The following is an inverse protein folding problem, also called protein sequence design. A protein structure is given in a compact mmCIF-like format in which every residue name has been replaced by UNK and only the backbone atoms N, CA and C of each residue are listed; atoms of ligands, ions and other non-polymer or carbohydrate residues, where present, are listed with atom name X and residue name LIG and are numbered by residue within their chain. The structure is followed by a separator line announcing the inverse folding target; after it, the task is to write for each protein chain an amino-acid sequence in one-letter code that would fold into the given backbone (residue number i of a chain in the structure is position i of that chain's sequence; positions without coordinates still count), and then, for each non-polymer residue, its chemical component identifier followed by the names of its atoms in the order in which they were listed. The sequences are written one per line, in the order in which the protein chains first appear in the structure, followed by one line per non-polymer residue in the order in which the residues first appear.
data_IF_712640223704
#
_entry.id   IF_712640223704
#
_cell.length_a   1.000
_cell.length_b   1.000
_cell.length_c   1.000
_cell.angle_alpha   90.00
_cell.angle_beta   90.00
_cell.angle_gamma   90.00
#
_symmetry.space_group_name_H-M   'P 1'
#
loop_
_entity.id
_entity.type
_entity.pdbx_description
1 polymer ?
#
# COMPACT_ATOMS: atom_id res chain seq x y z
N UNK A 1 19.32 -39.26 -7.60
CA UNK A 1 19.52 -37.49 -8.30
C UNK A 1 19.59 -36.08 -7.35
N UNK A 2 20.78 -36.01 -6.89
CA UNK A 2 21.50 -35.24 -6.20
C UNK A 2 20.91 -34.14 -6.94
N UNK A 3 19.94 -33.11 -6.30
CA UNK A 3 19.66 -31.49 -6.52
C UNK A 3 20.32 -30.78 -5.68
N UNK A 4 21.57 -30.10 -6.25
CA UNK A 4 22.12 -29.61 -5.44
C UNK A 4 21.53 -28.44 -5.30
N UNK A 5 21.24 -28.12 -4.13
CA UNK A 5 20.49 -26.32 -3.08
C UNK A 5 21.23 -25.32 -3.49
N UNK A 6 21.05 -24.88 -4.50
CA UNK A 6 21.60 -23.54 -4.71
C UNK A 6 21.07 -22.72 -4.13
N UNK A 7 21.72 -21.85 -3.19
CA UNK A 7 21.25 -20.56 -2.61
C UNK A 7 20.71 -19.86 -3.79
N UNK A 8 19.57 -19.16 -3.82
CA UNK A 8 19.09 -17.95 -4.66
C UNK A 8 19.57 -16.98 -4.20
N UNK A 9 20.69 -16.28 -4.40
CA UNK A 9 21.51 -15.12 -4.39
C UNK A 9 20.62 -13.72 -4.11
N UNK A 10 19.75 -14.10 -4.73
CA UNK A 10 18.82 -12.50 -5.48
C UNK A 10 17.99 -12.42 -4.19
N UNK A 11 17.36 -13.72 -3.76
CA UNK A 11 16.31 -13.44 -2.24
C UNK A 11 16.71 -13.56 -1.31
N UNK A 12 18.08 -13.83 -0.95
CA UNK A 12 18.92 -13.54 -0.20
C UNK A 12 19.74 -11.75 0.25
N UNK A 13 19.71 -11.66 -1.50
CA UNK A 13 20.10 -10.41 -1.07
C UNK A 13 18.81 -9.19 -0.99
N UNK A 14 17.70 -9.49 -1.32
CA UNK A 14 17.05 -8.57 -1.74
C UNK A 14 16.03 -8.71 0.30
N UNK A 15 16.34 -10.23 0.54
CA UNK A 15 15.89 -9.87 2.06
C UNK A 15 16.34 -8.90 3.10
N UNK A 16 17.72 -9.05 2.58
CA UNK A 16 18.69 -8.53 3.97
C UNK A 16 18.05 -6.98 3.69
N UNK A 17 18.03 -6.56 1.96
CA UNK A 17 17.67 -4.51 1.74
C UNK A 17 16.12 -5.02 2.93
N UNK A 18 15.30 -5.60 2.12
CA UNK A 18 14.10 -5.31 3.44
C UNK A 18 14.43 -4.74 4.68
N UNK A 19 14.85 -6.13 5.01
CA UNK A 19 15.15 -6.36 7.01
C UNK A 19 15.72 -4.61 6.72
N UNK A 20 16.68 -4.47 6.19
CA UNK A 20 17.43 -3.38 6.55
C UNK A 20 16.85 -1.71 6.62
N UNK A 21 15.89 -1.86 5.65
CA UNK A 21 14.98 -0.42 5.32
C UNK A 21 13.98 -0.76 6.48
N UNK A 22 13.24 -1.79 6.64
CA UNK A 22 12.50 -2.06 7.76
C UNK A 22 12.77 -1.25 9.29
N UNK A 23 14.18 -1.68 9.30
CA UNK A 23 14.71 -1.22 10.97
C UNK A 23 15.14 0.12 10.68
N UNK A 24 15.44 0.58 9.79
CA UNK A 24 15.85 2.21 9.24
C UNK A 24 14.21 3.18 9.25
N UNK A 25 12.89 2.32 8.83
CA UNK A 25 11.73 3.10 9.14
C UNK A 25 11.63 3.10 10.48
N UNK A 26 11.62 2.00 11.28
CA UNK A 26 11.62 2.00 13.03
C UNK A 26 12.21 3.02 13.64
N UNK A 27 13.73 3.13 13.14
CA UNK A 27 14.50 4.40 13.73
C UNK A 27 13.56 5.62 13.48
N UNK A 28 13.56 6.10 12.06
CA UNK A 28 12.49 6.95 12.03
C UNK A 28 11.23 7.05 11.07
N UNK A 29 10.47 7.16 11.82
CA UNK A 29 9.12 7.16 11.15
C UNK A 29 8.89 7.99 10.67
N UNK A 30 9.19 9.47 10.71
CA UNK A 30 9.05 10.67 10.10
C UNK A 30 9.43 10.50 9.31
N UNK A 31 10.98 10.46 8.74
CA UNK A 31 11.53 10.29 8.07
C UNK A 31 11.11 8.77 7.15
N UNK A 32 10.69 7.71 7.30
CA UNK A 32 10.22 6.80 6.54
C UNK A 32 8.69 7.40 5.76
N UNK A 33 7.91 8.14 6.70
CA UNK A 33 6.48 9.18 6.34
C UNK A 33 7.29 9.96 4.77
N UNK A 34 8.19 10.53 5.02
CA UNK A 34 8.57 11.20 3.95
C UNK A 34 9.05 10.19 2.59
N UNK A 35 9.73 9.08 2.88
CA UNK A 35 10.03 7.81 2.21
C UNK A 35 8.84 7.78 1.44
N UNK A 36 7.60 6.98 2.08
CA UNK A 36 6.30 6.70 1.59
C UNK A 36 5.67 7.87 0.68
N UNK A 37 5.58 9.46 1.29
CA UNK A 37 5.12 10.51 0.30
C UNK A 37 5.80 10.53 -1.11
N UNK A 38 7.16 10.33 -1.13
CA UNK A 38 8.23 10.23 -2.58
C UNK A 38 7.65 9.13 -3.00
N UNK A 39 7.49 7.91 -2.53
CA UNK A 39 7.15 6.52 -3.32
C UNK A 39 5.93 7.25 -3.89
N UNK A 40 4.63 7.39 -3.09
CA UNK A 40 3.53 7.23 -3.83
C UNK A 40 3.19 8.51 -4.58
N UNK A 41 4.16 9.62 -4.32
CA UNK A 41 4.00 10.76 -5.61
C UNK A 41 4.73 10.37 -6.78
N UNK A 42 5.94 9.36 -6.61
CA UNK A 42 6.62 8.88 -8.22
C UNK A 42 5.30 7.70 -8.78
N UNK A 43 4.90 7.19 -7.73
CA UNK A 43 3.76 5.92 -7.97
C UNK A 43 2.18 7.06 -8.81
N UNK A 44 1.44 7.53 -8.27
CA UNK A 44 0.80 8.79 -8.72
C UNK A 44 1.26 9.09 -10.57
N UNK A 45 2.34 9.78 -10.18
CA UNK A 45 2.98 10.74 -11.80
C UNK A 45 2.90 9.24 -12.61
N UNK A 46 3.44 8.17 -12.27
CA UNK A 46 3.85 7.30 -13.34
C UNK A 46 2.43 6.45 -13.58
N UNK A 47 1.38 6.35 -12.67
CA UNK A 47 -0.15 5.65 -12.81
C UNK A 47 -0.95 6.28 -13.61
N UNK A 48 -0.69 7.85 -13.43
CA UNK A 48 -1.02 8.59 -14.19
C UNK A 48 -0.79 9.18 -15.70
N UNK A 49 0.51 8.90 -16.25
CA UNK A 49 0.84 8.33 -17.53
C UNK A 49 -0.08 7.30 -17.99
N UNK A 50 0.03 6.13 -17.36
CA UNK A 50 -0.46 4.67 -17.31
C UNK A 50 -2.06 4.77 -17.77
N UNK A 51 -2.22 5.82 -16.98
CA UNK A 51 -4.15 5.80 -17.34
C UNK A 51 -4.43 6.72 -18.92
N UNK A 52 -3.62 7.88 -19.26
CA UNK A 52 -3.51 8.78 -20.42
C UNK A 52 -3.30 7.68 -21.63
N UNK A 53 -2.11 6.93 -21.03
CA UNK A 53 -1.69 5.47 -22.74
C UNK A 53 -2.64 4.53 -22.67
N UNK A 54 -3.34 4.07 -21.66
CA UNK A 54 -4.29 3.31 -21.65
C UNK A 54 -5.51 3.29 -22.54
N UNK A 55 -6.13 4.77 -21.98
CA UNK A 55 -7.30 5.61 -22.55
C UNK A 55 -7.06 5.72 -23.93
N UNK A 56 -5.83 5.87 -24.76
CA UNK A 56 -5.34 6.20 -26.08
C UNK A 56 -5.49 5.08 -26.74
N UNK A 57 -4.93 3.74 -26.31
CA UNK A 57 -5.20 2.77 -26.84
C UNK A 57 -6.35 1.83 -26.57
N UNK A 58 -6.87 2.27 -25.87
CA UNK A 58 -8.86 1.41 -25.31
C UNK A 58 -9.61 2.50 -26.80
N UNK A 59 -9.40 3.45 -26.86
CA UNK A 59 -9.80 4.35 -27.75
C UNK A 59 -9.67 4.03 -29.47
N UNK A 60 -8.50 3.66 -29.51
CA UNK A 60 -7.85 3.26 -30.93
C UNK A 60 -8.83 2.21 -31.21
N UNK A 61 -8.46 0.72 -30.37
CA UNK A 61 -8.81 -0.33 -30.22
C UNK A 61 -10.30 -0.81 -30.40
N UNK A 62 -11.61 -0.20 -29.67
CA UNK A 62 -12.51 -1.04 -29.37
C UNK A 62 -13.56 0.95 -29.66
N UNK A 63 -12.86 1.55 -30.09
CA UNK A 63 -13.81 3.44 -30.26
C UNK A 63 -14.37 3.32 -29.22
N UNK A 64 -13.66 3.46 -27.42
CA UNK A 64 -13.91 3.67 -26.42
C UNK A 64 -13.96 5.35 -26.29
N UNK A 65 -14.77 6.00 -25.59
CA UNK A 65 -15.20 7.32 -25.77
C UNK A 65 -15.18 8.02 -23.87
N UNK A 66 -15.19 6.96 -22.77
CA UNK A 66 -14.87 7.41 -21.81
C UNK A 66 -13.78 8.42 -21.18
N UNK A 67 -14.19 9.72 -20.95
CA UNK A 67 -13.48 11.02 -20.14
C UNK A 67 -13.07 10.43 -19.02
N UNK A 68 -13.42 9.41 -17.43
CA UNK A 68 -13.04 9.48 -16.34
C UNK A 68 -11.47 9.25 -16.92
N UNK A 69 -10.66 8.05 -17.79
CA UNK A 69 -9.34 7.64 -17.13
C UNK A 69 -8.67 9.05 -17.62
N UNK A 70 -9.09 10.03 -18.47
CA UNK A 70 -8.07 11.09 -18.93
C UNK A 70 -8.08 12.14 -17.45
N UNK A 71 -9.28 12.09 -16.69
CA UNK A 71 -9.70 13.03 -15.73
C UNK A 71 -8.79 12.42 -14.58
N UNK A 72 -8.71 11.45 -14.13
CA UNK A 72 -7.94 10.70 -13.15
C UNK A 72 -6.43 10.79 -13.33
N UNK A 73 -6.29 10.62 -14.40
CA UNK A 73 -5.13 10.77 -14.92
C UNK A 73 -4.28 11.76 -14.88
N UNK A 74 -5.00 12.58 -15.30
CA UNK A 74 -4.58 14.29 -15.15
C UNK A 74 -4.36 14.50 -13.58
N UNK A 75 -5.14 14.61 -12.67
CA UNK A 75 -5.71 14.44 -11.34
C UNK A 75 -4.21 13.68 -11.12
N UNK A 76 -4.01 12.53 -11.00
CA UNK A 76 -2.77 11.65 -10.62
C UNK A 76 -1.34 12.77 -10.61
N UNK A 77 -1.48 12.83 -12.34
CA UNK A 77 0.22 13.55 -12.24
C UNK A 77 0.32 14.60 -11.78
N UNK A 78 -0.73 15.02 -11.30
CA UNK A 78 -1.02 17.06 -10.64
C UNK A 78 -0.70 17.35 -9.55
N UNK A 79 -1.39 15.27 -8.52
CA UNK A 79 -0.57 15.01 -7.10
C UNK A 79 0.69 14.98 -7.10
N UNK A 80 0.62 14.00 -8.00
CA UNK A 80 2.45 13.51 -8.02
C UNK A 80 3.43 14.66 -7.85
N UNK A 81 3.51 15.44 -8.86
CA UNK A 81 4.14 16.71 -9.57
C UNK A 81 3.72 17.86 -7.74
N UNK A 82 2.86 18.01 -7.67
CA UNK A 82 2.45 18.92 -6.45
C UNK A 82 3.35 17.92 -5.16
N UNK A 83 2.85 16.86 -4.98
CA UNK A 83 4.18 16.58 -3.42
C UNK A 83 5.06 16.17 -3.80
N UNK A 84 5.92 15.88 -5.54
CA UNK A 84 7.30 15.71 -5.15
C UNK A 84 7.89 17.29 -4.74
N UNK A 85 7.25 18.23 -5.17
CA UNK A 85 7.47 20.22 -4.93
C UNK A 85 7.07 20.41 -3.46
N UNK A 86 6.16 19.74 -2.65
CA UNK A 86 5.69 20.11 -1.57
C UNK A 86 5.48 18.98 -0.69
N UNK A 87 6.81 18.27 -0.72
CA UNK A 87 6.81 17.03 0.56
C UNK A 87 5.90 16.97 1.92
N UNK A 88 5.82 18.09 2.40
CA UNK A 88 5.42 18.93 3.88
C UNK A 88 3.33 18.39 3.44
N UNK A 89 2.89 19.38 2.53
CA UNK A 89 1.85 18.73 1.81
C UNK A 89 1.52 17.47 1.82
N UNK A 90 2.47 16.18 1.04
CA UNK A 90 1.86 14.62 0.93
C UNK A 90 2.11 14.38 2.65
N UNK A 91 2.87 14.88 3.66
CA UNK A 91 3.36 14.29 5.06
C UNK A 91 1.92 14.58 5.89
N UNK A 92 0.81 15.78 5.19
CA UNK A 92 0.42 16.57 6.01
C UNK A 92 -1.49 15.57 5.53
N UNK A 93 -1.60 14.84 3.80
CA UNK A 93 -2.38 14.72 3.23
C UNK A 93 -2.81 13.27 3.20
N UNK A 94 -1.51 12.10 3.62
CA UNK A 94 -1.60 10.48 3.09
C UNK A 94 -2.00 10.10 4.55
N UNK A 95 -2.32 11.14 5.43
CA UNK A 95 -2.57 10.12 6.64
C UNK A 95 -3.89 9.93 6.56
N UNK A 96 -4.27 10.74 6.04
CA UNK A 96 -6.15 11.25 6.46
C UNK A 96 -6.81 10.05 4.88
N UNK A 97 -5.50 10.28 3.78
CA UNK A 97 -5.80 9.39 2.51
C UNK A 97 -5.63 7.78 3.26
N UNK A 98 -4.96 7.93 4.24
CA UNK A 98 -4.49 6.35 5.06
C UNK A 98 -5.98 5.81 5.47
N UNK A 99 -6.45 6.87 6.47
CA UNK A 99 -7.18 6.17 7.40
C UNK A 99 -8.70 6.15 6.70
N UNK A 100 -8.61 7.09 5.59
CA UNK A 100 -9.92 6.71 4.69
C UNK A 100 -10.34 5.90 3.96
N UNK A 101 -8.92 5.47 3.59
CA UNK A 101 -8.74 3.94 2.64
C UNK A 101 -8.88 3.07 3.95
N UNK A 102 -8.20 2.65 4.98
CA UNK A 102 -8.50 2.09 6.09
C UNK A 102 -9.92 1.85 6.09
N UNK A 103 -10.88 2.62 6.77
CA UNK A 103 -11.87 3.02 6.89
C UNK A 103 -12.83 1.47 5.36
N UNK A 104 -12.50 1.97 4.54
CA UNK A 104 -13.29 1.87 3.20
C UNK A 104 -12.79 0.30 3.30
N UNK A 105 -11.62 0.29 2.95
CA UNK A 105 -11.24 -1.48 3.15
C UNK A 105 -12.23 -2.05 4.11
N UNK A 106 -12.01 -2.14 5.25
CA UNK A 106 -12.51 -2.50 6.40
C UNK A 106 -14.42 -2.68 6.22
N UNK A 107 -14.87 -1.29 5.70
CA UNK A 107 -16.30 -1.79 4.55
C UNK A 107 -16.39 -2.54 4.63
N UNK A 108 -15.71 -2.57 3.43
CA UNK A 108 -15.91 -3.29 1.92
C UNK A 108 -15.57 -5.13 2.54
N UNK A 109 -14.71 -5.37 3.42
CA UNK A 109 -14.45 -6.64 3.72
C UNK A 109 -15.41 -7.42 4.85
N UNK A 110 -16.21 -6.25 5.33
CA UNK A 110 -17.54 -6.17 6.03
C UNK A 110 -18.42 -6.82 4.48
N UNK A 111 -18.48 -6.44 3.44
CA UNK A 111 -19.66 -6.82 3.21
C UNK A 111 -19.30 -7.51 2.38
N UNK A 112 -18.46 -8.64 2.32
CA UNK A 112 -18.17 -9.84 1.33
C UNK A 112 -17.51 -10.40 2.99
N UNK A 113 -17.85 -10.54 4.13
CA UNK A 113 -17.43 -11.32 5.06
C UNK A 113 -18.09 -12.71 4.87
N UNK A 114 -19.43 -12.69 4.55
CA UNK A 114 -20.30 -13.86 4.21
C UNK A 114 -19.35 -14.91 3.76
N UNK A 115 -18.22 -14.67 2.69
CA UNK A 115 -17.62 -15.49 1.86
C UNK A 115 -16.90 -16.36 3.26
N UNK A 116 -16.76 -15.43 4.11
CA UNK A 116 -15.59 -16.28 4.93
C UNK A 116 -16.54 -17.87 5.74
N UNK A 117 -17.89 -17.67 5.75
CA UNK A 117 -18.24 -18.68 6.21
C UNK A 117 -17.75 -20.18 5.89
N UNK A 118 -17.76 -19.76 4.13
CA UNK A 118 -17.17 -21.23 3.94
C UNK A 118 -16.08 -21.38 4.02
N UNK A 119 -15.35 -20.65 4.91
CA UNK A 119 -14.18 -21.49 5.18
C UNK A 119 -14.57 -21.86 6.68
N UNK A 120 -14.98 -21.24 7.79
CA UNK A 120 -15.39 -21.75 9.16
C UNK A 120 -16.16 -20.42 9.77
N UNK A 121 -17.34 -21.16 10.43
CA UNK A 121 -17.87 -20.08 11.32
C UNK A 121 -16.82 -19.17 12.61
N UNK A 122 -15.94 -20.10 12.97
CA UNK A 122 -14.56 -18.88 13.53
C UNK A 122 -14.13 -18.09 12.71
N UNK A 123 -13.77 -18.24 11.39
CA UNK A 123 -13.17 -17.22 10.81
C UNK A 123 -14.26 -15.87 10.82
N UNK A 124 -15.29 -16.70 10.14
CA UNK A 124 -16.54 -15.55 10.09
C UNK A 124 -16.72 -14.17 11.22
N UNK A 125 -16.45 -15.10 12.31
CA UNK A 125 -17.01 -14.19 13.62
C UNK A 125 -15.37 -13.21 13.97
N UNK A 126 -14.26 -13.85 13.63
CA UNK A 126 -13.00 -13.68 13.60
C UNK A 126 -13.11 -12.37 12.70
N UNK A 127 -13.48 -12.40 11.62
CA UNK A 127 -13.77 -10.89 10.41
C UNK A 127 -14.28 -10.27 10.57
N UNK A 128 -15.48 -10.18 11.31
CA UNK A 128 -16.56 -9.13 11.63
C UNK A 128 -16.12 -8.53 12.70
N UNK A 129 -15.20 -8.95 13.74
CA UNK A 129 -14.59 -8.39 14.77
C UNK A 129 -13.30 -7.57 14.44
N UNK A 130 -12.65 -8.12 14.07
CA UNK A 130 -11.30 -7.63 12.89
C UNK A 130 -11.87 -5.78 12.31
N UNK A 131 -12.34 -6.25 11.50
CA UNK A 131 -13.70 -4.79 10.69
C UNK A 131 -13.88 -4.15 11.08
N UNK A 132 -14.64 -4.35 12.76
CA UNK A 132 -15.31 -3.53 13.20
C UNK A 132 -14.66 -2.93 13.93
N UNK A 133 -13.47 -3.55 14.40
CA UNK A 133 -12.33 -2.75 15.35
C UNK A 133 -11.65 -1.83 14.07
N UNK A 134 -11.22 -2.41 13.14
CA UNK A 134 -10.98 -1.70 11.78
C UNK A 134 -11.34 -0.17 11.62
N UNK A 135 -12.63 -0.50 11.79
CA UNK A 135 -13.74 1.03 11.12
C UNK A 135 -13.58 2.14 12.18
N UNK A 136 -13.42 1.28 13.34
CA UNK A 136 -13.57 2.24 14.63
C UNK A 136 -11.83 2.86 14.99
N UNK A 137 -11.22 1.94 14.60
CA UNK A 137 -9.76 2.76 14.99
C UNK A 137 -8.87 3.72 13.26
N UNK A 138 -9.41 2.85 12.38
CA UNK A 138 -9.71 4.22 10.90
C UNK A 138 -10.37 5.65 11.46
N UNK A 139 -11.32 5.42 12.08
CA UNK A 139 -11.99 6.60 12.69
C UNK A 139 -11.07 7.88 13.48
N UNK A 140 -10.84 6.85 14.41
CA UNK A 140 -9.77 7.42 15.23
C UNK A 140 -8.63 8.15 14.82
N UNK A 141 -8.02 7.21 13.78
CA UNK A 141 -6.64 7.66 12.90
C UNK A 141 -7.47 8.98 12.16
N UNK A 142 -8.55 9.13 11.44
CA UNK A 142 -9.04 10.35 10.75
C UNK A 142 -8.95 11.66 11.85
N UNK A 143 -9.03 11.40 13.57
CA UNK A 143 -9.35 12.25 14.09
C UNK A 143 -8.21 13.03 14.74
N UNK A 144 -6.98 11.89 14.42
CA UNK A 144 -5.90 11.50 15.15
C UNK A 144 -4.59 11.71 14.05
N UNK A 145 -4.07 12.83 13.15
CA UNK A 145 -3.57 12.28 11.94
C UNK A 145 -2.35 12.03 12.47
N UNK A 146 -1.81 12.40 13.55
CA UNK A 146 -0.22 12.34 14.15
C UNK A 146 -0.55 10.20 14.39
N UNK A 147 -1.04 9.61 14.78
CA UNK A 147 -1.48 8.60 14.82
C UNK A 147 -1.17 7.76 13.57
N UNK A 148 -2.52 8.34 13.39
CA UNK A 148 -2.17 7.89 11.45
C UNK A 148 -0.89 7.68 10.69
N UNK A 149 -0.46 8.66 10.72
CA UNK A 149 1.03 8.99 10.55
C UNK A 149 2.02 7.94 10.80
N UNK A 150 2.32 7.93 12.05
CA UNK A 150 2.99 6.80 13.17
C UNK A 150 1.96 5.62 11.99
N UNK A 151 1.23 5.17 12.13
CA UNK A 151 0.45 3.58 12.41
C UNK A 151 0.77 3.33 11.03
N UNK A 152 0.78 4.18 9.63
CA UNK A 152 1.36 4.14 8.05
C UNK A 152 2.29 3.50 8.09
N UNK A 153 3.36 4.51 8.83
CA UNK A 153 4.95 4.54 9.08
C UNK A 153 5.29 3.28 9.41
N UNK A 154 5.06 2.91 10.63
CA UNK A 154 5.13 1.74 11.13
C UNK A 154 4.28 0.35 10.37
N UNK A 155 3.55 0.49 9.90
CA UNK A 155 3.15 -0.77 9.22
C UNK A 155 3.60 -1.11 7.87
N UNK A 156 4.03 0.38 7.10
CA UNK A 156 5.05 -0.34 6.06
C UNK A 156 6.41 -0.47 6.22
N UNK A 157 6.99 -0.56 7.42
CA UNK A 157 8.27 -0.70 8.29
C UNK A 157 7.85 -2.26 8.35
N UNK A 158 6.99 -2.51 8.89
CA UNK A 158 6.40 -4.37 9.36
C UNK A 158 6.12 -5.08 7.75
N UNK A 159 5.98 -4.43 6.98
CA UNK A 159 5.56 -5.58 5.73
C UNK A 159 7.02 -5.08 5.69
N UNK A 160 7.72 -4.29 5.34
CA UNK A 160 9.52 -4.42 4.88
C UNK A 160 10.08 -6.07 5.49
N UNK A 161 9.90 -5.77 6.74
CA UNK A 161 10.61 -6.93 7.67
C UNK A 161 10.12 -8.18 7.20
N UNK A 162 8.47 -8.24 7.22
CA UNK A 162 7.91 -9.47 6.55
C UNK A 162 8.16 -9.85 5.20
N UNK A 163 8.61 -9.14 4.51
CA UNK A 163 8.92 -9.42 3.12
C UNK A 163 10.44 -9.63 3.29
N UNK A 164 11.50 -8.86 3.98
CA UNK A 164 12.74 -9.63 4.16
C UNK A 164 12.69 -10.67 4.77
N UNK A 165 11.85 -11.34 5.88
CA UNK A 165 12.41 -12.59 6.42
C UNK A 165 11.89 -13.81 5.56
N UNK A 166 10.27 -13.34 4.55
CA UNK A 166 9.81 -14.50 3.86
C UNK A 166 10.91 -14.58 2.43
N UNK A 167 11.27 -13.36 1.71
CA UNK A 167 12.69 -13.70 0.90
C UNK A 167 14.26 -14.33 1.39
N UNK A 168 14.74 -14.19 2.81
CA UNK A 168 15.72 -14.78 3.14
C UNK A 168 15.43 -16.52 3.26
N UNK A 169 13.93 -16.77 3.60
CA UNK A 169 13.64 -17.95 4.08
C UNK A 169 14.01 -18.99 2.79
N UNK A 170 12.63 -18.04 1.48
CA UNK A 170 12.99 -18.55 -0.11
C UNK A 170 14.03 -18.72 -0.60
N UNK A 171 15.24 -18.10 0.01
CA UNK A 171 16.53 -18.38 -0.50
C UNK A 171 17.21 -19.53 0.01
N UNK A 172 16.34 -20.66 0.44
CA UNK A 172 17.08 -21.30 1.31
C UNK A 172 16.39 -22.98 1.07
N UNK A 173 15.23 -22.53 0.10
CA UNK A 173 14.01 -23.40 -0.32
C UNK A 173 14.63 -24.00 -1.33
#
# INVERSE_FOLDING_TARGET
MDEKRTIDWGSLILGILFVLVSLLSFQDPVGNLVAIVVVFAIFAFIKGIFELFVRNRLKELTGYKGKMPLIIGIIDILVGVFFLFNIGAGVAALPFVFAVWFIADSVLALFTADLARGVSEGYYWFTIIVNILGILLGIFLLFNPISSALTLSFLVGFYFMLFGITHIVYAFR
#
